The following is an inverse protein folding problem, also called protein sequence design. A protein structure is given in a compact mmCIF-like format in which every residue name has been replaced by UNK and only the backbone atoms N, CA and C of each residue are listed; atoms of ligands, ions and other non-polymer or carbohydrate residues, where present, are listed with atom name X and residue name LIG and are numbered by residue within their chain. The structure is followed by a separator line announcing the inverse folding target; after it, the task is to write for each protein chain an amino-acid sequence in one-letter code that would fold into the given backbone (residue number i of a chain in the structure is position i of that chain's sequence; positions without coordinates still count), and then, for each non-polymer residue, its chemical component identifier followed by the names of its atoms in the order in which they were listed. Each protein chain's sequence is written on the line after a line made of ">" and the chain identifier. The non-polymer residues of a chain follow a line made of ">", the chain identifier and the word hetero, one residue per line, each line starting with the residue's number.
data_IF_827556842666
#
_entry.id   IF_827556842666
#
_cell.length_a   1.000
_cell.length_b   1.000
_cell.length_c   1.000
_cell.angle_alpha   90.00
_cell.angle_beta   90.00
_cell.angle_gamma   90.00
#
_symmetry.space_group_name_H-M   'P 1'
#
loop_
_entity.id
_entity.type
_entity.pdbx_description
1 polymer ?
#
# COMPACT_ATOMS: atom_id res chain seq x y z
N UNK A 1 -13.32 -53.38 6.43
CA UNK A 1 -12.82 -52.73 5.08
C UNK A 1 -12.29 -51.62 5.54
N UNK A 2 -10.75 -51.72 5.06
CA UNK A 2 -10.39 -49.95 5.58
C UNK A 2 -9.97 -49.34 4.27
N UNK A 3 -10.77 -48.10 4.68
CA UNK A 3 -10.79 -46.60 4.11
C UNK A 3 -9.76 -46.78 3.67
N UNK A 4 -9.51 -46.60 1.93
CA UNK A 4 -8.28 -46.71 1.33
C UNK A 4 -8.49 -44.69 1.04
N UNK A 5 -8.07 -44.67 1.98
CA UNK A 5 -7.71 -43.04 1.57
C UNK A 5 -6.98 -42.55 0.38
N UNK A 6 -7.28 -41.91 -0.54
CA UNK A 6 -6.84 -42.10 -2.13
C UNK A 6 -5.88 -40.81 -1.75
N UNK A 7 -4.87 -41.09 -1.41
CA UNK A 7 -3.33 -40.26 -1.08
C UNK A 7 -3.26 -39.14 -2.33
N UNK A 8 -3.90 -38.33 -2.67
CA UNK A 8 -3.91 -37.30 -3.70
C UNK A 8 -2.33 -36.89 -3.79
N UNK A 9 -1.81 -36.94 -5.21
CA UNK A 9 -0.61 -37.01 -5.64
C UNK A 9 -0.17 -35.45 -6.31
N UNK A 10 1.05 -35.20 -5.40
CA UNK A 10 0.92 -33.40 -6.24
C UNK A 10 1.45 -33.77 -7.43
N UNK A 11 0.56 -32.21 -8.35
CA UNK A 11 -0.02 -32.06 -9.18
C UNK A 11 1.33 -31.38 -10.56
N UNK A 12 2.71 -31.29 -9.60
CA UNK A 12 3.49 -31.01 -10.38
C UNK A 12 4.40 -32.07 -10.56
N UNK A 13 3.85 -33.54 -11.03
CA UNK A 13 4.31 -34.62 -11.30
C UNK A 13 5.24 -35.58 -10.71
N UNK A 14 5.66 -35.12 -9.67
CA UNK A 14 6.89 -35.49 -8.36
C UNK A 14 6.45 -36.90 -7.61
N UNK A 15 4.99 -37.17 -7.53
CA UNK A 15 4.47 -38.55 -7.38
C UNK A 15 4.14 -38.29 -5.90
N UNK A 16 5.37 -37.44 -5.46
CA UNK A 16 4.86 -37.07 -3.40
C UNK A 16 3.18 -37.01 -3.02
N UNK A 17 3.14 -38.12 -2.15
CA UNK A 17 1.78 -38.15 -1.52
C UNK A 17 1.56 -36.61 -0.63
N UNK A 18 0.10 -35.88 -0.98
CA UNK A 18 -0.24 -34.38 -0.24
C UNK A 18 -1.65 -35.10 0.62
N UNK A 19 -1.42 -33.83 1.22
CA UNK A 19 -2.68 -33.79 2.24
C UNK A 19 -4.10 -33.81 1.64
N UNK A 20 -5.24 -34.26 2.24
CA UNK A 20 -6.66 -33.84 1.96
C UNK A 20 -6.85 -32.22 1.16
N UNK A 21 -7.08 -32.17 0.55
CA UNK A 21 -7.93 -30.68 0.21
C UNK A 21 -6.54 -30.18 -0.76
N UNK A 22 -5.30 -30.63 -0.44
CA UNK A 22 -4.39 -30.10 -1.76
C UNK A 22 -4.14 -30.24 -2.55
N UNK A 23 -3.65 -29.21 -3.47
CA UNK A 23 -3.43 -29.84 -4.85
C UNK A 23 -1.49 -29.92 -4.83
N UNK A 24 -1.06 -29.40 -4.56
CA UNK A 24 0.28 -29.25 -4.94
C UNK A 24 1.52 -29.58 -2.86
N UNK A 25 2.24 -30.12 -3.33
CA UNK A 25 3.30 -29.82 -1.85
C UNK A 25 3.46 -28.80 -1.65
N UNK A 26 4.44 -28.56 -0.41
CA UNK A 26 4.61 -27.17 -0.24
C UNK A 26 6.12 -26.60 -1.34
N UNK A 27 5.87 -25.32 -2.37
CA UNK A 27 6.20 -25.05 -2.62
C UNK A 27 6.15 -25.50 -3.99
N UNK A 28 5.76 -26.55 -4.25
CA UNK A 28 5.97 -27.07 -5.70
C UNK A 28 4.46 -26.58 -6.77
N UNK A 29 3.88 -25.62 -6.17
CA UNK A 29 2.91 -24.77 -7.13
C UNK A 29 3.91 -23.88 -8.35
N UNK A 30 5.09 -23.71 -7.69
CA UNK A 30 6.14 -22.48 -8.37
C UNK A 30 6.87 -23.34 -8.78
N UNK A 31 7.17 -24.86 -8.88
CA UNK A 31 8.07 -25.37 -9.88
C UNK A 31 7.14 -25.45 -10.55
N UNK A 32 6.06 -26.10 -10.56
CA UNK A 32 4.78 -26.60 -11.59
C UNK A 32 4.26 -25.13 -12.86
N UNK A 33 4.47 -23.75 -12.04
CA UNK A 33 4.25 -22.44 -13.12
C UNK A 33 5.41 -22.59 -13.69
N UNK A 34 6.98 -22.38 -12.93
CA UNK A 34 7.98 -22.45 -13.56
C UNK A 34 7.81 -22.84 -15.45
N UNK A 35 7.46 -24.75 -14.76
CA UNK A 35 7.45 -25.72 -15.85
C UNK A 35 6.70 -25.39 -16.84
N UNK A 36 5.40 -24.84 -16.49
CA UNK A 36 4.33 -24.42 -17.76
C UNK A 36 4.74 -23.11 -18.19
N UNK A 37 5.17 -22.46 -18.15
CA UNK A 37 6.22 -20.71 -18.22
C UNK A 37 6.87 -21.58 -19.71
N UNK A 38 8.13 -22.76 -19.08
CA UNK A 38 8.90 -22.87 -20.10
C UNK A 38 8.50 -23.47 -20.87
N UNK A 39 7.30 -24.35 -20.90
CA UNK A 39 6.72 -25.19 -22.22
C UNK A 39 5.86 -24.30 -23.35
N UNK A 40 5.37 -23.27 -22.35
CA UNK A 40 4.01 -22.41 -23.26
C UNK A 40 4.68 -21.13 -23.49
N UNK A 41 5.46 -20.31 -22.99
CA UNK A 41 6.11 -19.42 -22.94
C UNK A 41 7.20 -18.90 -23.01
N UNK A 42 7.88 -19.81 -23.56
CA UNK A 42 9.79 -19.63 -23.59
C UNK A 42 10.09 -19.43 -21.96
N UNK A 43 9.72 -19.56 -20.83
CA UNK A 43 9.61 -19.60 -19.49
C UNK A 43 10.15 -17.78 -19.32
N UNK A 44 8.93 -17.20 -19.53
CA UNK A 44 8.78 -15.58 -19.81
C UNK A 44 7.34 -15.41 -19.49
N UNK A 45 7.43 -14.70 -18.30
CA UNK A 45 5.88 -13.97 -17.66
C UNK A 45 5.47 -12.77 -18.78
N UNK A 46 6.55 -12.25 -19.05
CA UNK A 46 6.57 -11.14 -20.20
C UNK A 46 5.59 -11.59 -21.37
N UNK A 47 6.13 -12.53 -21.88
CA UNK A 47 5.30 -13.28 -23.24
C UNK A 47 4.19 -14.37 -22.84
N UNK A 48 4.09 -14.66 -21.29
CA UNK A 48 2.69 -15.30 -21.12
C UNK A 48 1.31 -13.60 -21.20
N UNK A 49 2.42 -13.08 -20.63
CA UNK A 49 1.34 -11.68 -20.32
C UNK A 49 1.00 -10.94 -21.47
N UNK A 50 1.58 -10.73 -22.58
CA UNK A 50 1.67 -10.46 -23.60
C UNK A 50 0.55 -11.52 -24.71
N UNK A 51 1.02 -12.77 -24.59
CA UNK A 51 0.05 -13.47 -25.17
C UNK A 51 -1.74 -13.70 -24.53
N UNK A 52 -1.27 -13.06 -23.09
CA UNK A 52 -3.36 -12.53 -23.01
C UNK A 52 -3.49 -10.68 -23.16
N UNK A 53 -2.77 -10.35 -23.86
CA UNK A 53 -3.06 -9.06 -24.22
C UNK A 53 -3.13 -8.39 -23.07
N UNK A 54 -1.89 -8.26 -22.08
CA UNK A 54 -1.96 -7.55 -21.05
C UNK A 54 -0.45 -6.41 -21.56
N UNK A 55 -0.25 -5.70 -20.83
CA UNK A 55 1.25 -4.85 -21.56
C UNK A 55 1.06 -3.34 -20.53
N UNK A 56 1.64 -1.73 -20.84
CA UNK A 56 1.92 -0.87 -20.75
C UNK A 56 0.68 0.09 -20.06
N UNK A 57 0.08 -0.06 -21.86
CA UNK A 57 -1.13 0.04 -22.14
C UNK A 57 -2.67 -0.92 -21.77
N UNK A 58 -2.35 -1.92 -20.56
CA UNK A 58 -3.59 -2.64 -20.56
C UNK A 58 -3.05 -3.24 -19.53
N UNK A 59 -2.15 -3.13 -18.37
CA UNK A 59 -1.97 -3.50 -17.17
C UNK A 59 -2.89 -4.82 -16.58
N UNK A 60 -2.57 -5.54 -16.16
CA UNK A 60 -2.96 -6.98 -15.57
C UNK A 60 -3.11 -6.60 -14.52
N UNK A 61 -2.59 -5.57 -13.73
CA UNK A 61 -2.87 -5.58 -12.24
C UNK A 61 -4.59 -4.59 -12.36
N UNK A 62 -4.49 -4.11 -13.28
CA UNK A 62 -5.95 -3.08 -13.18
C UNK A 62 -7.06 -4.35 -13.58
N UNK A 63 -7.10 -5.29 -14.67
CA UNK A 63 -7.32 -6.24 -14.73
C UNK A 63 -7.92 -6.80 -13.34
N UNK A 64 -6.61 -7.02 -12.49
CA UNK A 64 -7.13 -7.72 -11.21
C UNK A 64 -8.27 -7.67 -10.39
N UNK A 65 -8.06 -5.51 -10.57
CA UNK A 65 -9.21 -4.70 -9.62
C UNK A 65 -10.49 -4.68 -10.51
N UNK A 66 -10.45 -4.91 -11.77
CA UNK A 66 -11.83 -4.86 -12.33
C UNK A 66 -12.45 -6.21 -11.78
N UNK A 67 -11.84 -7.12 -11.84
CA UNK A 67 -12.43 -8.58 -11.34
C UNK A 67 -12.78 -8.64 -10.26
N UNK A 68 -12.59 -7.21 -8.96
CA UNK A 68 -12.56 -7.93 -8.17
C UNK A 68 -11.51 -8.22 -7.03
N UNK A 69 -10.82 -8.92 -7.82
CA UNK A 69 -9.65 -10.20 -7.05
C UNK A 69 -8.98 -9.22 -6.11
N UNK A 70 -8.51 -7.83 -6.47
CA UNK A 70 -7.45 -6.67 -5.96
C UNK A 70 -7.97 -5.60 -5.95
N UNK A 71 -7.58 -4.57 -4.88
CA UNK A 71 -7.70 -3.58 -4.58
C UNK A 71 -7.24 -2.45 -4.63
N UNK A 72 -7.39 -1.22 -5.39
CA UNK A 72 -6.51 0.14 -5.38
C UNK A 72 -6.45 0.65 -3.84
N UNK A 73 -5.02 1.45 -3.50
CA UNK A 73 -5.45 1.97 -2.65
C UNK A 73 -5.68 3.28 -2.94
N UNK A 74 -6.81 4.03 -1.51
CA UNK A 74 -7.85 5.65 -2.10
C UNK A 74 -6.36 6.91 -1.59
N UNK A 75 -5.32 6.47 -1.41
CA UNK A 75 -4.43 7.15 -0.87
C UNK A 75 -3.02 7.77 -2.05
N UNK A 76 -2.96 6.62 -2.74
CA UNK A 76 -2.08 6.30 -3.97
C UNK A 76 -2.19 5.19 -4.85
N UNK A 77 -1.41 5.45 -5.59
CA UNK A 77 -1.42 4.21 -6.88
C UNK A 77 -1.12 2.60 -6.74
N UNK A 78 -0.98 2.24 -5.24
CA UNK A 78 -0.69 1.12 -5.06
C UNK A 78 -1.67 -0.28 -5.26
N UNK A 79 -2.23 -0.92 -5.95
CA UNK A 79 -2.76 -1.83 -6.32
C UNK A 79 -2.15 -3.27 -5.79
N UNK A 80 -3.24 -4.18 -4.98
CA UNK A 80 -2.75 -5.62 -4.40
C UNK A 80 -3.90 -5.99 -3.77
N UNK A 81 -3.76 -7.20 -3.69
CA UNK A 81 -4.37 -8.09 -2.90
C UNK A 81 -5.33 -7.79 -1.27
N UNK A 82 -6.31 -7.73 -0.75
CA UNK A 82 -6.82 -7.00 0.18
C UNK A 82 -5.71 -7.03 1.35
N UNK A 83 -5.40 -8.25 1.82
CA UNK A 83 -4.13 -8.06 3.29
C UNK A 83 -3.00 -7.32 2.19
N UNK A 84 -2.44 -7.30 0.82
CA UNK A 84 -1.68 -6.18 0.78
C UNK A 84 -1.64 -4.83 1.14
N UNK A 85 -3.17 -4.76 0.57
CA UNK A 85 -3.96 -3.22 0.81
C UNK A 85 -3.71 -2.98 2.56
N UNK A 86 -4.24 -3.76 3.36
CA UNK A 86 -4.21 -3.74 4.75
C UNK A 86 -2.75 -3.19 5.02
N UNK A 87 -1.65 -4.06 4.72
CA UNK A 87 -0.46 -3.80 5.19
C UNK A 87 0.08 -2.27 4.87
N UNK A 88 -0.01 -1.91 3.44
CA UNK A 88 -0.14 -0.84 2.84
C UNK A 88 -0.49 0.47 3.39
N UNK A 89 -1.71 0.39 4.13
CA UNK A 89 -2.59 1.39 4.75
C UNK A 89 -2.29 1.34 6.02
N UNK A 90 -1.41 0.12 6.69
CA UNK A 90 -0.95 0.55 7.94
C UNK A 90 0.41 1.42 7.82
N UNK A 91 1.17 1.09 7.00
CA UNK A 91 2.61 2.03 6.61
C UNK A 91 2.19 3.07 6.26
N UNK A 92 1.15 3.36 5.38
CA UNK A 92 0.52 5.03 5.13
C UNK A 92 0.41 5.85 6.54
N UNK A 93 -0.79 5.26 7.41
CA UNK A 93 -1.22 5.57 8.28
C UNK A 93 0.15 6.07 9.37
N UNK A 94 0.95 4.83 9.64
CA UNK A 94 2.57 5.21 10.52
C UNK A 94 3.17 6.41 10.39
N UNK A 95 2.99 6.54 8.44
CA UNK A 95 4.16 7.44 7.88
C UNK A 95 3.06 9.15 8.51
N UNK A 96 2.10 9.13 7.85
CA UNK A 96 1.04 9.97 8.09
C UNK A 96 1.16 10.56 9.80
N UNK A 97 1.41 9.77 10.46
CA UNK A 97 1.57 9.86 12.42
C UNK A 97 2.79 10.46 12.32
N UNK A 98 4.06 9.93 12.11
CA UNK A 98 5.11 10.27 12.18
C UNK A 98 5.39 11.81 11.15
N UNK A 99 4.98 12.41 10.60
CA UNK A 99 5.09 13.72 9.81
C UNK A 99 4.24 14.28 10.53
N UNK A 100 2.93 14.03 11.40
CA UNK A 100 2.03 15.01 11.97
C UNK A 100 3.06 15.40 13.39
N UNK A 101 3.38 14.00 14.12
CA UNK A 101 4.44 14.52 14.90
C UNK A 101 5.26 15.39 14.99
N UNK A 102 5.82 15.06 13.75
CA UNK A 102 7.14 15.85 13.58
C UNK A 102 6.85 17.37 13.50
N UNK A 103 5.55 17.65 12.59
CA UNK A 103 5.59 19.06 12.26
C UNK A 103 5.38 19.39 13.89
N UNK A 104 4.20 18.88 14.59
CA UNK A 104 3.62 18.96 16.08
C UNK A 104 4.83 19.70 16.73
N UNK A 105 5.81 18.84 16.65
CA UNK A 105 7.70 19.05 17.71
C UNK A 105 7.90 20.33 17.22
N UNK A 106 7.65 20.81 15.93
CA UNK A 106 8.19 22.08 15.31
C UNK A 106 7.41 23.68 15.58
N UNK A 107 6.13 23.25 15.48
CA UNK A 107 4.98 24.28 15.78
C UNK A 107 5.30 24.45 17.43
N UNK A 108 5.27 23.88 18.49
CA UNK A 108 5.81 23.74 19.56
C UNK A 108 6.77 24.22 20.07
N UNK A 109 8.22 23.99 18.88
CA UNK A 109 9.55 24.71 19.27
C UNK A 109 9.33 25.87 18.58
N UNK A 110 9.42 26.24 17.56
CA UNK A 110 9.49 28.09 17.12
C UNK A 110 7.86 28.67 17.19
N UNK A 111 7.18 28.20 17.53
CA UNK A 111 5.97 29.29 18.37
C UNK A 111 4.99 30.25 16.33
N UNK A 112 5.04 30.85 17.11
CA UNK A 112 4.32 31.93 16.30
C UNK A 112 3.34 31.47 15.17
N UNK A 113 3.44 32.30 13.99
CA UNK A 113 2.16 32.00 12.98
C UNK A 113 3.08 31.14 11.74
N UNK A 114 1.57 30.21 11.51
CA UNK A 114 1.63 29.29 10.68
C UNK A 114 0.94 29.50 9.47
N UNK A 115 1.20 29.27 8.06
CA UNK A 115 0.85 28.81 7.39
C UNK A 115 1.25 27.52 6.32
N UNK A 116 0.64 27.63 5.66
CA UNK A 116 0.59 26.22 4.81
C UNK A 116 1.90 26.17 4.04
N UNK A 117 2.26 27.61 3.40
CA UNK A 117 4.15 27.20 2.69
C UNK A 117 4.97 27.03 4.01
N UNK A 118 5.04 27.53 5.65
CA UNK A 118 5.81 26.93 5.97
C UNK A 118 6.23 25.82 6.59
N UNK A 119 4.85 25.12 6.87
CA UNK A 119 4.23 23.73 7.23
C UNK A 119 5.02 22.68 6.47
N UNK A 120 4.87 23.03 4.93
CA UNK A 120 5.51 22.55 3.47
C UNK A 120 7.02 22.28 3.94
N UNK A 121 7.77 23.77 3.73
CA UNK A 121 8.96 23.75 3.81
C UNK A 121 9.68 22.84 5.61
N UNK A 122 9.20 23.10 6.70
CA UNK A 122 9.50 22.42 8.00
C UNK A 122 9.70 21.13 7.50
N UNK A 123 8.28 20.35 7.06
CA UNK A 123 8.54 19.19 6.76
C UNK A 123 9.24 18.47 5.28
N UNK A 124 9.81 19.26 4.51
CA UNK A 124 10.87 19.23 3.56
C UNK A 124 12.07 18.98 4.14
N UNK A 125 12.45 20.34 5.09
CA UNK A 125 13.44 20.21 5.96
C UNK A 125 13.97 18.97 6.89
N UNK A 126 13.05 18.14 6.91
CA UNK A 126 12.80 17.24 7.92
C UNK A 126 12.69 16.32 6.96
N UNK A 127 12.95 16.01 5.27
CA UNK A 127 12.92 14.89 4.66
C UNK A 127 11.85 14.26 4.30
N UNK A 128 10.69 15.05 4.63
CA UNK A 128 9.20 14.73 3.85
C UNK A 128 9.00 15.47 2.68
N UNK A 129 7.64 15.00 1.89
CA UNK A 129 7.07 15.98 0.44
C UNK A 129 5.94 15.44 0.89
N UNK A 130 5.77 16.22 1.62
CA UNK A 130 3.85 16.41 2.53
C UNK A 130 3.08 17.56 1.37
N UNK A 131 2.06 17.00 0.81
CA UNK A 131 1.11 18.00 -0.10
C UNK A 131 0.54 19.06 0.81
N UNK A 132 0.04 20.09 0.18
CA UNK A 132 -0.60 21.39 1.01
C UNK A 132 -1.85 20.59 1.43
N UNK A 133 -2.71 19.73 1.30
CA UNK A 133 -3.59 19.03 1.71
C UNK A 133 -3.69 18.91 2.55
N UNK A 134 -2.39 17.65 2.69
CA UNK A 134 -2.09 17.24 4.18
C UNK A 134 -1.67 18.51 5.57
N UNK A 135 -1.24 19.24 4.75
CA UNK A 135 -0.51 20.36 5.77
C UNK A 135 -1.80 20.90 6.37
N UNK A 136 -2.78 21.32 5.51
CA UNK A 136 -4.33 22.05 6.19
C UNK A 136 -5.05 20.95 6.76
N UNK A 137 -4.91 20.09 6.41
CA UNK A 137 -5.55 19.33 7.16
C UNK A 137 -4.62 18.94 8.83
N UNK A 138 -3.46 18.97 9.10
CA UNK A 138 -2.71 18.67 10.34
C UNK A 138 -3.10 19.71 10.50
N UNK A 139 -3.03 21.42 10.39
CA UNK A 139 -3.40 22.26 11.58
C UNK A 139 -4.61 22.35 11.78
N UNK A 140 -6.00 21.85 10.94
CA UNK A 140 -7.31 21.52 11.90
C UNK A 140 -6.70 20.76 12.63
N UNK A 141 -6.23 19.76 12.96
CA UNK A 141 -6.62 18.76 13.79
C UNK A 141 -5.89 19.36 14.99
N UNK A 142 -4.51 20.02 14.74
CA UNK A 142 -3.43 21.14 15.62
C UNK A 142 -4.45 21.84 16.22
N UNK A 143 -5.57 22.19 15.62
CA UNK A 143 -6.29 23.78 16.27
C UNK A 143 -7.62 22.55 17.04
N UNK A 144 -8.41 21.76 16.45
CA UNK A 144 -8.50 21.05 17.57
C UNK A 144 -8.56 20.41 18.54
N UNK A 145 -7.29 20.03 18.96
CA UNK A 145 -6.74 20.21 20.04
C UNK A 145 -5.92 21.39 20.73
N UNK A 146 -6.33 22.13 20.37
CA UNK A 146 -6.12 23.54 21.39
C UNK A 146 -4.43 24.33 21.18
N UNK A 147 -3.83 23.31 20.19
CA UNK A 147 -2.41 23.99 20.16
C UNK A 147 -2.12 25.18 19.18
N UNK A 148 -3.16 25.04 18.10
CA UNK A 148 -3.00 26.12 17.22
C UNK A 148 -4.04 27.00 16.85
N UNK A 149 -4.83 28.52 16.98
CA UNK A 149 -6.20 28.98 16.61
C UNK A 149 -5.73 29.72 15.42
N UNK A 150 -7.01 29.15 14.71
CA UNK A 150 -7.21 29.91 13.07
C UNK A 150 -7.20 31.42 13.52
N UNK A 151 -6.42 32.47 12.89
CA UNK A 151 -6.55 33.58 13.12
C UNK A 151 -6.83 34.29 11.27
N UNK A 152 -6.56 34.12 10.39
CA UNK A 152 -7.60 34.60 9.25
C UNK A 152 -8.39 33.39 8.94
N UNK A 153 -9.70 34.66 8.30
CA UNK A 153 -11.12 33.67 8.03
C UNK A 153 -11.06 33.30 6.98
N UNK A 154 -10.11 33.53 5.43
CA UNK A 154 -9.88 33.23 4.63
C UNK A 154 -9.03 31.74 4.04
N UNK A 155 -7.44 32.24 4.79
CA UNK A 155 -6.56 31.59 4.57
C UNK A 155 -6.14 30.71 5.88
N UNK A 156 -5.53 29.64 5.51
CA UNK A 156 -5.64 28.64 6.17
C UNK A 156 -3.89 28.73 7.28
N UNK A 157 -4.38 30.49 7.60
CA UNK A 157 -3.24 30.90 8.65
C UNK A 157 -4.10 30.92 10.64
N UNK A 158 -2.58 30.07 11.06
CA UNK A 158 -2.72 29.62 11.96
C UNK A 158 -1.74 30.30 13.11
N UNK A 159 -2.14 30.64 14.22
CA UNK A 159 -1.36 31.14 15.37
C UNK A 159 -1.07 30.00 16.99
N UNK A 160 0.18 29.89 17.07
CA UNK A 160 0.17 28.72 18.10
C UNK A 160 0.55 29.30 19.53
N UNK A 161 -0.78 28.91 20.11
CA UNK A 161 -1.41 29.33 21.82
C UNK A 161 -1.14 28.49 22.72
N UNK A 162 -0.44 27.20 22.57
CA UNK A 162 0.07 26.47 24.25
C UNK A 162 1.08 27.66 24.58
N UNK A 163 1.14 27.46 25.73
CA UNK A 163 2.13 27.89 26.86
C UNK A 163 2.98 27.02 27.03
#
# INVERSE_FOLDING_TARGET
>A
MTDTATTNRCHCGCQTAIGYGRTFAAGHDKIAEAAYLAVHHNGSVAELLKSQGYGPDNPVTDAAVEAGAWKKCDHCDYKGAPESIRNHMAKVQKAENTQRESLEKSVRALGGTWDPSRGMQTLRDAGYHPSEKYIREVYRRLADSGLLEKVDEHRAIYFVIEK
#
